data_IF_503234392630
#
_entry.id   IF_503234392630
#
_cell.length_a   1.000
_cell.length_b   1.000
_cell.length_c   1.000
_cell.angle_alpha   90.00
_cell.angle_beta   90.00
_cell.angle_gamma   90.00
#
_symmetry.space_group_name_H-M   'P 1'
#
loop_
_entity.id
_entity.type
_entity.pdbx_description
1 polymer ?
#
# COMPACT_ATOMS: atom_id res chain seq x y z
N UNK A 1 21.30 -35.39 -14.30
CA UNK A 1 20.48 -34.29 -14.84
C UNK A 1 19.53 -33.50 -14.27
N UNK A 2 19.59 -33.81 -12.88
CA UNK A 2 19.20 -33.01 -11.67
C UNK A 2 20.02 -32.12 -10.86
N UNK A 3 21.78 -32.10 -11.50
CA UNK A 3 22.02 -31.10 -10.66
C UNK A 3 22.74 -29.53 -11.08
N UNK A 4 21.83 -29.36 -12.54
CA UNK A 4 21.34 -28.02 -13.20
C UNK A 4 20.24 -27.14 -13.40
N UNK A 5 19.42 -27.58 -12.62
CA UNK A 5 18.01 -27.20 -12.43
C UNK A 5 18.43 -26.18 -10.63
N UNK A 6 19.26 -26.81 -10.19
CA UNK A 6 19.38 -26.12 -8.33
C UNK A 6 20.24 -25.22 -8.60
N UNK A 7 21.16 -24.98 -9.29
CA UNK A 7 21.93 -23.96 -9.69
C UNK A 7 21.09 -22.11 -10.35
N UNK A 8 19.65 -22.07 -10.64
CA UNK A 8 19.28 -21.54 -12.05
C UNK A 8 18.54 -20.11 -10.27
N UNK A 9 18.16 -20.51 -9.30
CA UNK A 9 17.33 -19.40 -8.73
C UNK A 9 18.13 -18.99 -7.17
N UNK A 10 18.65 -17.62 -7.46
CA UNK A 10 19.61 -16.99 -6.42
C UNK A 10 18.32 -17.11 -5.51
N UNK A 11 19.01 -16.44 -4.37
CA UNK A 11 17.29 -15.95 -3.06
C UNK A 11 17.85 -14.49 -3.53
N UNK A 12 18.55 -13.66 -3.94
CA UNK A 12 19.01 -12.25 -4.11
C UNK A 12 17.60 -11.22 -3.92
N UNK A 13 17.32 -11.82 -5.17
CA UNK A 13 15.94 -11.13 -5.72
C UNK A 13 14.60 -10.93 -4.90
N UNK A 14 14.53 -11.99 -3.92
CA UNK A 14 13.43 -12.49 -3.18
C UNK A 14 14.40 -11.56 -1.77
N UNK A 15 15.01 -11.60 -1.34
CA UNK A 15 15.93 -10.77 -0.02
C UNK A 15 15.84 -9.46 -0.21
N UNK A 16 16.29 -8.94 -1.10
CA UNK A 16 16.17 -7.48 -1.66
C UNK A 16 14.59 -6.96 -2.00
N UNK A 17 13.71 -7.44 -2.56
CA UNK A 17 12.17 -7.44 -2.73
C UNK A 17 12.21 -7.21 -1.16
N UNK A 18 12.30 -8.30 0.05
CA UNK A 18 11.32 -8.31 0.98
C UNK A 18 12.29 -6.70 2.34
N UNK A 19 13.75 -6.45 1.85
CA UNK A 19 14.21 -5.46 2.60
C UNK A 19 13.49 -3.79 2.14
N UNK A 20 13.37 -4.27 0.43
CA UNK A 20 12.48 -3.09 0.23
C UNK A 20 11.17 -2.94 0.40
N UNK A 21 10.06 -4.08 0.81
CA UNK A 21 9.05 -3.79 1.09
C UNK A 21 8.98 -3.32 2.89
N UNK A 22 9.59 -4.14 3.44
CA UNK A 22 10.44 -3.81 5.20
C UNK A 22 10.64 -1.82 4.80
N UNK A 23 11.43 -1.49 4.19
CA UNK A 23 11.86 -0.12 4.46
C UNK A 23 10.81 0.78 3.62
N UNK A 24 9.85 0.13 2.74
CA UNK A 24 8.74 1.34 2.42
C UNK A 24 7.76 0.86 3.29
N UNK A 25 7.85 0.49 4.14
CA UNK A 25 6.40 0.84 5.19
C UNK A 25 6.93 2.13 6.42
N UNK A 26 8.12 1.71 7.20
CA UNK A 26 8.33 2.97 7.68
C UNK A 26 8.63 4.33 7.29
N UNK A 27 8.79 4.53 5.90
CA UNK A 27 8.49 5.45 4.91
C UNK A 27 7.26 6.34 4.83
N UNK A 28 6.21 5.22 4.75
CA UNK A 28 4.71 5.56 4.77
C UNK A 28 4.32 6.53 5.86
N UNK A 29 4.73 5.80 7.22
CA UNK A 29 4.85 6.16 8.48
C UNK A 29 4.88 7.50 8.84
N UNK A 30 6.46 7.54 8.44
CA UNK A 30 6.89 9.12 8.67
C UNK A 30 6.48 9.97 7.67
N UNK A 31 6.46 9.70 6.34
CA UNK A 31 5.58 10.41 5.56
C UNK A 31 3.90 11.28 6.00
N UNK A 32 3.05 10.14 6.38
CA UNK A 32 1.70 10.32 7.74
C UNK A 32 2.60 11.20 8.41
N UNK A 33 3.07 11.16 9.33
CA UNK A 33 3.63 12.17 10.33
C UNK A 33 3.86 13.41 9.55
N UNK A 34 4.85 13.87 8.80
CA UNK A 34 5.28 15.27 7.90
C UNK A 34 3.64 15.68 7.55
N UNK A 35 2.66 15.04 7.23
CA UNK A 35 1.34 15.27 6.50
C UNK A 35 0.47 15.75 7.84
N UNK A 36 0.83 14.80 8.80
CA UNK A 36 -0.49 15.26 10.11
C UNK A 36 0.33 15.99 11.52
N UNK A 37 1.46 16.74 10.86
CA UNK A 37 2.14 17.96 11.61
C UNK A 37 2.58 18.97 10.91
N UNK A 38 1.75 18.79 9.82
CA UNK A 38 1.79 20.22 8.57
C UNK A 38 3.22 20.64 8.45
N UNK A 39 4.49 19.26 8.83
CA UNK A 39 5.92 19.46 8.46
C UNK A 39 6.13 19.65 6.82
N UNK A 40 5.48 19.45 6.25
CA UNK A 40 5.70 19.41 4.72
C UNK A 40 6.75 20.56 4.19
N UNK A 41 6.62 21.40 4.46
CA UNK A 41 7.45 22.73 4.22
C UNK A 41 8.41 23.36 5.63
N UNK A 42 8.73 22.28 6.24
CA UNK A 42 9.43 22.84 7.47
C UNK A 42 11.22 22.73 6.52
N UNK A 43 11.22 22.44 5.10
CA UNK A 43 12.21 22.16 4.44
C UNK A 43 11.78 22.75 2.86
N UNK A 44 11.86 23.97 2.60
CA UNK A 44 11.87 24.23 1.73
C UNK A 44 12.01 24.32 0.62
N UNK A 45 13.27 23.71 0.04
CA UNK A 45 14.22 23.32 -0.95
C UNK A 45 14.11 21.87 -1.25
N UNK A 46 14.21 21.63 -2.50
CA UNK A 46 14.51 20.53 -3.29
C UNK A 46 15.78 20.27 -4.06
N UNK A 47 15.88 19.32 -4.84
CA UNK A 47 16.46 18.29 -3.73
C UNK A 47 17.53 18.14 -1.89
N UNK A 48 17.59 19.59 -2.25
CA UNK A 48 19.00 19.92 -1.16
C UNK A 48 17.93 20.08 0.06
N UNK A 49 18.65 20.34 1.20
CA UNK A 49 18.04 20.95 2.76
C UNK A 49 19.13 21.92 3.24
N UNK A 50 18.23 23.20 3.34
CA UNK A 50 18.79 24.35 3.47
C UNK A 50 20.05 24.89 2.42
N UNK A 51 20.13 24.45 1.11
CA UNK A 51 21.27 24.67 0.30
C UNK A 51 22.63 23.26 0.93
N UNK A 52 22.25 22.80 1.35
CA UNK A 52 23.29 21.48 1.56
C UNK A 52 23.09 20.68 0.41
N UNK A 53 23.57 19.82 0.29
CA UNK A 53 23.01 18.63 -0.20
C UNK A 53 22.60 17.70 0.91
N UNK A 54 21.23 17.11 0.55
CA UNK A 54 20.73 16.36 1.48
C UNK A 54 21.43 15.22 2.72
N UNK A 55 22.46 14.35 1.64
CA UNK A 55 23.29 13.40 2.64
C UNK A 55 24.27 14.02 3.28
N UNK A 56 24.70 15.34 2.93
CA UNK A 56 25.80 15.91 3.67
C UNK A 56 25.12 17.18 4.79
N UNK A 57 24.32 17.20 5.24
CA UNK A 57 23.14 18.17 5.99
C UNK A 57 23.64 17.84 7.31
N UNK A 58 24.25 18.48 8.24
CA UNK A 58 24.49 18.41 9.59
C UNK A 58 23.94 17.62 10.41
N UNK A 59 24.45 16.89 10.63
CA UNK A 59 23.91 15.39 11.65
C UNK A 59 23.27 16.12 13.25
N UNK A 60 24.23 16.57 13.54
CA UNK A 60 24.10 17.38 14.88
C UNK A 60 22.76 18.49 14.55
N UNK A 61 22.80 19.28 13.60
CA UNK A 61 21.64 19.93 13.43
C UNK A 61 20.59 19.60 12.94
N UNK A 62 20.73 18.59 12.74
CA UNK A 62 19.49 17.52 12.08
C UNK A 62 18.94 16.93 13.62
N UNK A 63 19.67 16.09 14.31
CA UNK A 63 19.43 15.49 15.73
C UNK A 63 18.64 16.51 16.54
N UNK A 64 18.83 17.91 16.80
CA UNK A 64 18.82 18.93 17.69
C UNK A 64 17.90 19.72 17.19
N UNK A 65 17.15 19.47 15.66
CA UNK A 65 16.01 20.27 14.89
C UNK A 65 14.73 20.82 15.39
N UNK A 66 13.51 21.03 15.49
CA UNK A 66 12.66 21.04 15.51
C UNK A 66 11.88 19.62 15.10
N UNK A 67 10.83 19.48 15.73
CA UNK A 67 10.54 18.57 15.16
C UNK A 67 9.72 17.92 14.10
N UNK A 68 9.32 19.31 13.24
CA UNK A 68 8.89 19.19 11.94
C UNK A 68 9.87 18.59 10.99
N UNK A 69 11.01 19.98 11.12
CA UNK A 69 12.39 19.57 10.27
C UNK A 69 12.65 18.51 10.66
N UNK A 70 12.55 17.68 11.67
CA UNK A 70 13.49 16.22 12.18
C UNK A 70 12.99 14.85 11.48
N UNK A 71 11.48 15.51 11.08
CA UNK A 71 10.59 14.15 10.51
C UNK A 71 10.50 14.11 9.19
N UNK A 72 10.76 15.81 8.44
CA UNK A 72 10.28 16.22 7.10
C UNK A 72 12.26 15.75 6.35
N UNK A 73 13.12 16.21 7.02
CA UNK A 73 14.81 15.86 6.25
C UNK A 73 14.51 14.42 6.43
N UNK A 74 14.45 13.01 7.77
CA UNK A 74 14.15 12.23 8.28
C UNK A 74 13.10 11.29 6.96
N UNK A 75 12.31 11.90 6.42
CA UNK A 75 11.10 11.17 5.71
C UNK A 75 12.06 11.08 4.05
N UNK A 76 13.07 12.38 3.57
CA UNK A 76 13.97 12.52 2.58
C UNK A 76 14.43 11.62 2.85
N UNK A 77 15.39 11.29 3.96
CA UNK A 77 16.34 10.41 3.78
C UNK A 77 16.04 8.74 3.56
N UNK A 78 15.09 8.39 4.17
CA UNK A 78 14.37 6.83 3.75
C UNK A 78 13.63 6.86 2.60
N UNK A 79 13.25 7.87 2.22
CA UNK A 79 13.03 8.16 0.69
C UNK A 79 14.31 7.50 -0.34
N UNK A 80 15.48 8.37 -0.23
CA UNK A 80 16.46 8.10 -1.00
C UNK A 80 16.65 6.65 -0.67
N UNK A 81 16.96 6.15 0.42
CA UNK A 81 17.22 4.73 1.12
C UNK A 81 16.31 3.74 0.66
N UNK A 82 14.90 3.63 0.31
CA UNK A 82 13.96 2.85 -0.22
C UNK A 82 14.05 3.23 -2.08
N UNK A 83 14.68 4.34 -2.48
CA UNK A 83 15.33 4.27 -4.02
C UNK A 83 16.80 3.34 -4.36
N UNK A 84 17.52 3.47 -3.46
CA UNK A 84 18.73 3.14 -3.27
C UNK A 84 18.40 1.10 -2.94
N UNK A 85 17.72 0.79 -2.50
CA UNK A 85 16.85 -0.17 -2.19
C UNK A 85 16.18 -0.93 -3.60
N UNK A 86 15.83 0.05 -4.32
CA UNK A 86 15.14 -0.43 -5.69
C UNK A 86 16.16 -0.49 -6.99
N UNK A 87 17.15 0.17 -6.25
CA UNK A 87 18.16 -0.09 -7.57
C UNK A 87 18.86 -1.35 -7.43
N UNK A 88 19.11 -1.57 -6.10
CA UNK A 88 20.23 -2.36 -5.81
C UNK A 88 18.57 -3.90 -6.13
N UNK A 89 17.63 -4.25 -5.46
CA UNK A 89 16.60 -4.78 -6.25
C UNK A 89 16.76 -5.15 -7.66
N UNK A 90 16.72 -4.09 -8.27
CA UNK A 90 16.36 -3.84 -10.16
C UNK A 90 18.00 -4.56 -10.54
N UNK A 91 18.99 -4.35 -10.36
CA UNK A 91 20.15 -4.89 -10.31
C UNK A 91 20.35 -6.73 -10.28
N UNK A 92 19.85 -6.95 -8.73
CA UNK A 92 20.04 -8.28 -8.40
C UNK A 92 18.80 -9.43 -9.81
N UNK A 93 17.67 -8.76 -9.96
CA UNK A 93 16.53 -9.05 -11.05
C UNK A 93 18.16 -9.39 -12.57
N UNK A 94 18.30 -8.21 -12.91
CA UNK A 94 19.00 -8.20 -13.74
C UNK A 94 20.11 -9.33 -14.12
N UNK A 95 21.16 -9.59 -13.02
CA UNK A 95 22.31 -10.49 -12.67
C UNK A 95 21.37 -11.53 -12.43
N UNK A 96 20.43 -12.10 -12.03
CA UNK A 96 20.55 -13.43 -11.00
C UNK A 96 19.08 -13.58 -11.65
N UNK A 97 17.58 -13.15 -12.55
CA UNK A 97 16.69 -13.73 -12.61
C UNK A 97 16.68 -13.60 -13.96
N UNK A 98 16.30 -14.84 -15.04
CA UNK A 98 16.21 -14.78 -16.39
C UNK A 98 14.90 -14.60 -16.97
N UNK A 99 14.12 -14.42 -16.53
CA UNK A 99 12.13 -13.97 -16.54
C UNK A 99 12.45 -12.61 -17.30
N UNK A 100 12.31 -12.44 -18.36
CA UNK A 100 12.21 -11.26 -19.24
C UNK A 100 11.23 -10.33 -18.58
N UNK A 101 9.99 -10.60 -18.18
CA UNK A 101 9.18 -9.65 -17.86
C UNK A 101 9.07 -9.32 -16.27
N UNK A 102 9.62 -10.48 -15.63
CA UNK A 102 10.66 -9.91 -14.58
C UNK A 102 11.34 -8.26 -14.13
N UNK A 103 12.16 -8.64 -15.24
CA UNK A 103 13.01 -7.50 -15.65
C UNK A 103 12.72 -6.34 -16.12
N UNK A 104 11.53 -6.00 -16.72
CA UNK A 104 10.13 -5.41 -16.89
C UNK A 104 9.46 -4.75 -15.67
N UNK A 105 9.10 -5.52 -15.20
CA UNK A 105 8.37 -5.31 -13.82
C UNK A 105 9.63 -4.91 -12.63
N UNK A 106 10.70 -5.15 -12.66
CA UNK A 106 11.70 -4.06 -11.86
C UNK A 106 12.02 -2.73 -12.72
N UNK A 107 12.01 -2.67 -13.80
CA UNK A 107 12.08 -1.26 -14.33
C UNK A 107 10.95 -0.26 -14.11
N UNK A 108 9.81 -1.12 -13.86
CA UNK A 108 8.76 -0.32 -13.88
C UNK A 108 8.88 0.05 -12.30
N UNK A 109 8.93 -0.65 -11.59
CA UNK A 109 9.82 -0.55 -9.47
C UNK A 109 10.64 0.72 -9.62
N UNK A 110 11.80 1.04 -10.50
CA UNK A 110 12.20 2.17 -10.45
C UNK A 110 11.39 3.22 -10.81
N UNK A 111 11.37 3.13 -12.06
CA UNK A 111 10.28 4.43 -12.28
C UNK A 111 9.22 4.61 -11.87
N UNK A 112 8.57 3.82 -10.90
CA UNK A 112 7.62 4.55 -9.91
C UNK A 112 8.56 5.17 -8.47
N UNK A 113 9.67 4.74 -8.19
CA UNK A 113 10.78 5.07 -6.88
C UNK A 113 10.73 6.36 -7.61
N UNK A 114 11.22 6.63 -8.74
CA UNK A 114 11.76 8.12 -9.21
C UNK A 114 10.42 8.88 -9.45
N UNK A 115 9.08 8.68 -10.00
CA UNK A 115 8.29 8.98 -10.03
C UNK A 115 7.58 9.88 -8.52
N UNK A 116 7.60 8.80 -7.72
CA UNK A 116 6.90 8.95 -6.30
C UNK A 116 8.30 10.29 -5.71
N UNK A 117 9.65 10.31 -5.85
CA UNK A 117 10.69 11.56 -5.35
C UNK A 117 9.94 12.89 -5.98
N UNK A 118 9.98 12.63 -7.74
CA UNK A 118 9.87 14.02 -8.04
C UNK A 118 8.51 14.32 -7.46
N UNK A 119 7.44 13.15 -7.63
CA UNK A 119 6.21 14.29 -6.65
C UNK A 119 6.30 14.92 -5.27
N UNK A 120 7.00 14.46 -4.56
CA UNK A 120 7.59 14.26 -3.49
C UNK A 120 8.31 16.22 -3.37
N UNK A 121 9.08 16.38 -4.44
CA UNK A 121 9.51 17.19 -4.56
C UNK A 121 9.02 18.24 -5.22
N UNK A 122 7.98 18.18 -5.67
CA UNK A 122 7.32 18.83 -6.29
C UNK A 122 6.38 19.82 -5.75
N UNK A 123 5.81 18.75 -4.49
CA UNK A 123 4.63 19.32 -3.80
C UNK A 123 5.12 20.79 -2.98
N UNK A 124 6.61 20.09 -2.80
CA UNK A 124 7.50 21.30 -1.96
C UNK A 124 7.44 22.45 -2.38
N UNK A 125 8.47 21.88 -3.97
CA UNK A 125 8.75 23.56 -4.59
C UNK A 125 7.27 24.58 -5.03
N UNK A 126 6.34 23.42 -5.62
CA UNK A 126 5.22 24.18 -5.58
C UNK A 126 4.44 24.81 -4.76
N UNK A 127 4.49 23.79 -3.47
CA UNK A 127 3.42 24.19 -2.61
C UNK A 127 2.29 23.68 -2.83
N UNK A 128 2.18 22.57 -3.32
CA UNK A 128 0.93 22.06 -3.93
C UNK A 128 0.10 21.22 -3.21
N UNK A 129 -1.39 21.75 -2.47
CA UNK A 129 -2.01 20.39 -1.76
C UNK A 129 -2.04 19.43 -2.81
N UNK A 130 -2.57 19.60 -4.14
CA UNK A 130 -3.35 18.25 -5.03
C UNK A 130 -1.99 17.24 -5.21
N UNK A 131 -0.76 17.92 -5.47
CA UNK A 131 0.57 17.45 -5.26
C UNK A 131 0.82 16.29 -4.67
N UNK A 132 0.75 17.52 -3.22
CA UNK A 132 1.02 16.46 -1.74
C UNK A 132 -0.49 15.36 -2.02
N UNK A 133 -1.45 15.64 -1.92
CA UNK A 133 -2.30 14.09 -2.11
C UNK A 133 -1.96 13.28 -3.10
N UNK A 134 -1.82 13.43 -4.22
CA UNK A 134 -1.14 12.38 -5.71
C UNK A 134 -0.05 12.01 -4.80
N UNK A 135 0.56 12.26 -4.06
CA UNK A 135 1.98 11.80 -3.75
C UNK A 135 1.81 10.63 -2.55
N UNK A 136 0.71 11.32 -1.60
CA UNK A 136 -0.30 10.44 -0.24
C UNK A 136 -0.79 9.04 -1.41
N UNK A 137 -1.55 9.55 -1.93
CA UNK A 137 -2.19 7.78 -2.27
C UNK A 137 -1.11 7.23 -3.41
N UNK A 138 0.18 7.59 -3.95
CA UNK A 138 0.69 6.96 -5.08
C UNK A 138 2.08 5.77 -3.61
N UNK A 139 2.26 6.86 -2.29
CA UNK A 139 3.11 5.45 -2.01
C UNK A 139 2.90 4.52 -1.03
N UNK A 140 0.95 4.53 -0.79
CA UNK A 140 0.64 2.65 -0.28
C UNK A 140 0.88 1.79 -1.70
N UNK A 141 0.13 2.56 -3.12
CA UNK A 141 0.49 2.13 -4.24
C UNK A 141 1.73 1.30 -3.89
N UNK A 142 2.69 1.83 -4.40
CA UNK A 142 3.96 1.50 -4.03
C UNK A 142 4.54 0.78 -3.34
N UNK A 143 3.86 1.09 -1.78
CA UNK A 143 3.89 -0.42 -1.11
C UNK A 143 3.53 -1.81 -1.40
N UNK A 144 2.26 -1.62 -1.96
CA UNK A 144 1.38 -3.25 -2.17
C UNK A 144 1.93 -3.33 -3.78
N UNK A 145 2.67 -2.47 -4.11
CA UNK A 145 3.68 -2.91 -5.36
C UNK A 145 5.12 -3.28 -4.75
N UNK A 146 5.54 -3.29 -3.86
CA UNK A 146 7.12 -4.11 -3.03
C UNK A 146 6.07 -5.27 -2.42
N UNK A 147 5.08 -5.66 -2.24
CA UNK A 147 4.48 -7.04 -1.49
C UNK A 147 4.24 -7.62 -2.69
N UNK A 148 4.08 -7.05 -4.65
CA UNK A 148 3.99 -8.07 -5.42
C UNK A 148 5.06 -8.54 -5.67
N UNK A 149 6.60 -7.35 -5.44
CA UNK A 149 7.82 -7.97 -6.25
C UNK A 149 8.33 -9.38 -5.13
N UNK A 150 7.71 -9.39 -3.95
CA UNK A 150 7.90 -10.30 -3.02
C UNK A 150 7.35 -11.43 -3.13
N UNK A 151 5.65 -11.77 -3.92
CA UNK A 151 5.27 -12.56 -3.86
C UNK A 151 5.83 -13.28 -5.49
N UNK A 152 5.93 -12.55 -6.75
CA UNK A 152 7.04 -12.40 -7.37
C UNK A 152 8.26 -13.74 -8.04
N UNK A 153 9.02 -13.15 -6.54
CA UNK A 153 10.39 -13.74 -6.36
C UNK A 153 10.15 -14.54 -5.60
N UNK A 154 9.12 -14.89 -4.76
CA UNK A 154 8.77 -16.17 -4.14
C UNK A 154 9.42 -17.63 -4.59
N UNK A 155 9.48 -18.77 -3.65
CA UNK A 155 9.38 -20.26 -4.04
C UNK A 155 8.42 -20.33 -4.64
N UNK A 156 7.25 -19.96 -3.71
CA UNK A 156 5.66 -19.97 -4.34
C UNK A 156 5.34 -20.33 -5.91
N UNK A 157 5.40 -18.46 -5.82
CA UNK A 157 5.58 -18.10 -7.65
C UNK A 157 6.06 -18.86 -8.34
N UNK A 158 7.34 -19.26 -8.11
CA UNK A 158 8.35 -20.00 -8.95
C UNK A 158 7.96 -21.73 -9.17
N UNK A 159 7.17 -21.99 -8.15
CA UNK A 159 6.98 -23.64 -7.98
C UNK A 159 5.97 -24.17 -8.73
N UNK A 160 4.67 -23.03 -8.04
CA UNK A 160 3.31 -23.25 -8.69
C UNK A 160 3.19 -23.52 -9.95
N UNK A 161 3.60 -23.73 -10.75
CA UNK A 161 3.72 -24.35 -12.04
C UNK A 161 3.49 -26.23 -12.36
N UNK A 162 3.93 -26.60 -11.35
CA UNK A 162 4.58 -27.77 -11.90
C UNK A 162 3.72 -28.95 -10.63
N UNK A 163 2.56 -28.82 -9.67
CA UNK A 163 2.03 -29.91 -8.98
C UNK A 163 0.45 -29.89 -8.85
N UNK A 164 -0.07 -28.75 -9.32
CA UNK A 164 -1.72 -28.70 -8.89
C UNK A 164 -2.93 -28.79 -10.05
N UNK A 165 -2.86 -29.59 -10.49
CA UNK A 165 -3.53 -30.29 -11.49
C UNK A 165 -4.81 -30.79 -10.84
N UNK A 166 -4.67 -31.56 -9.95
CA UNK A 166 -5.45 -32.10 -8.62
C UNK A 166 -6.53 -30.91 -7.87
N UNK A 167 -6.65 -30.03 -8.27
CA UNK A 167 -6.93 -28.70 -7.44
C UNK A 167 -7.81 -27.82 -8.06
N UNK A 168 -7.49 -27.98 -9.10
CA UNK A 168 -8.11 -27.12 -9.96
C UNK A 168 -9.78 -27.42 -10.21
N UNK A 169 -10.48 -28.84 -9.99
CA UNK A 169 -11.75 -29.09 -9.98
C UNK A 169 -12.96 -28.90 -8.98
N UNK A 170 -12.45 -28.15 -8.07
CA UNK A 170 -13.35 -27.97 -6.85
C UNK A 170 -13.24 -26.09 -6.48
N UNK A 171 -12.70 -25.47 -7.07
CA UNK A 171 -12.25 -23.89 -6.56
C UNK A 171 -13.40 -23.33 -7.80
N UNK A 172 -14.29 -22.49 -7.07
CA UNK A 172 -14.91 -21.76 -7.48
C UNK A 172 -13.47 -19.96 -8.05
N UNK A 173 -13.47 -20.74 -8.95
CA UNK A 173 -11.60 -20.01 -8.95
C UNK A 173 -12.37 -18.42 -9.90
N UNK A 174 -13.59 -17.92 -10.74
CA UNK A 174 -14.19 -17.12 -11.10
C UNK A 174 -14.43 -15.72 -9.80
N UNK A 175 -15.29 -16.60 -8.87
CA UNK A 175 -15.43 -15.79 -7.41
C UNK A 175 -14.31 -15.44 -6.77
N UNK A 176 -13.14 -16.24 -6.42
CA UNK A 176 -12.46 -15.85 -5.62
C UNK A 176 -11.25 -15.32 -6.54
N UNK A 177 -11.03 -15.18 -7.47
CA UNK A 177 -10.43 -14.25 -8.73
C UNK A 177 -11.01 -12.72 -8.30
N UNK A 178 -12.35 -12.65 -8.57
CA UNK A 178 -12.86 -11.51 -8.76
C UNK A 178 -13.45 -10.78 -7.34
N UNK A 179 -13.34 -11.35 -6.36
CA UNK A 179 -13.74 -10.99 -4.95
C UNK A 179 -12.18 -10.90 -4.42
N UNK A 180 -10.84 -11.15 -5.12
CA UNK A 180 -9.84 -10.78 -4.72
C UNK A 180 -9.22 -9.25 -5.83
N UNK A 181 -9.94 -9.46 -6.38
CA UNK A 181 -8.94 -7.77 -7.61
C UNK A 181 -10.28 -6.72 -7.11
N UNK A 182 -11.04 -7.44 -7.06
CA UNK A 182 -12.34 -6.10 -6.49
C UNK A 182 -11.80 -5.29 -4.93
N UNK A 183 -11.51 -6.62 -3.86
CA UNK A 183 -10.88 -5.73 -3.14
C UNK A 183 -9.75 -4.81 -3.02
N UNK A 184 -8.59 -5.55 -3.95
CA UNK A 184 -8.05 -4.65 -4.41
C UNK A 184 -8.27 -3.11 -4.67
N UNK A 185 -9.08 -3.14 -5.57
CA UNK A 185 -9.58 -1.94 -6.00
C UNK A 185 -10.02 -0.76 -5.29
N UNK A 186 -11.30 -1.76 -4.40
CA UNK A 186 -12.50 -1.16 -3.72
C UNK A 186 -11.20 -0.44 -2.70
N UNK A 187 -9.98 -1.16 -1.84
CA UNK A 187 -9.33 -0.61 -0.77
C UNK A 187 -9.03 0.58 -1.39
N UNK A 188 -8.09 0.50 -2.66
CA UNK A 188 -7.35 2.32 -3.28
C UNK A 188 -8.10 2.66 -3.35
N UNK A 189 -9.10 2.65 -3.69
CA UNK A 189 -10.67 3.86 -3.95
C UNK A 189 -10.92 4.49 -2.51
N UNK A 190 -11.34 3.70 -1.75
CA UNK A 190 -11.20 3.69 -0.23
C UNK A 190 -10.21 4.60 0.27
N UNK A 191 -8.93 4.27 0.23
CA UNK A 191 -7.47 5.21 0.22
C UNK A 191 -7.59 6.66 -0.18
N UNK A 192 -8.40 6.88 -1.65
CA UNK A 192 -7.97 7.91 -2.78
C UNK A 192 -9.42 8.77 -1.86
N UNK A 193 -10.50 8.17 -1.08
CA UNK A 193 -11.39 9.02 -0.55
C UNK A 193 -10.72 9.59 0.66
N UNK A 194 -10.07 8.75 1.61
CA UNK A 194 -9.49 8.88 2.33
C UNK A 194 -8.27 10.26 2.44
N UNK A 195 -7.93 9.94 1.43
CA UNK A 195 -6.66 11.05 1.10
C UNK A 195 -7.50 12.44 0.49
N UNK A 196 -8.47 12.46 -0.18
CA UNK A 196 -9.26 13.61 -0.32
C UNK A 196 -9.97 14.39 1.06
N UNK A 197 -10.10 13.20 1.79
CA UNK A 197 -10.55 14.26 3.09
C UNK A 197 -9.72 14.98 4.15
N UNK A 198 -8.74 14.19 4.38
CA UNK A 198 -7.27 14.54 4.68
C UNK A 198 -6.86 15.88 3.78
N UNK A 199 -7.03 16.21 2.76
CA UNK A 199 -6.59 17.24 2.29
C UNK A 199 -7.61 18.33 2.19
N UNK A 200 -8.97 18.25 2.43
CA UNK A 200 -10.18 18.85 1.81
C UNK A 200 -9.70 20.48 2.18
N UNK A 201 -9.71 21.17 0.87
CA UNK A 201 -9.90 22.69 1.44
C UNK A 201 -10.09 23.05 2.46
N UNK A 202 -9.63 24.11 3.19
CA UNK A 202 -10.04 24.75 4.53
C UNK A 202 -11.09 25.72 4.18
N UNK A 203 -11.54 26.27 2.58
CA UNK A 203 -12.42 26.72 2.39
C UNK A 203 -13.56 25.98 1.79
N UNK A 204 -13.48 24.76 2.11
CA UNK A 204 -14.31 24.17 1.56
C UNK A 204 -16.02 23.44 2.19
N UNK A 205 -17.03 24.07 1.83
CA UNK A 205 -18.24 24.40 2.35
C UNK A 205 -18.76 23.24 2.96
N UNK A 206 -19.30 23.43 4.36
CA UNK A 206 -19.55 22.42 5.34
C UNK A 206 -20.49 21.33 4.55
N UNK A 207 -21.53 21.41 3.62
CA UNK A 207 -21.45 20.25 2.75
C UNK A 207 -20.62 19.80 2.22
N UNK A 208 -19.91 20.06 1.39
CA UNK A 208 -18.92 19.17 0.56
C UNK A 208 -18.05 18.68 1.83
N UNK A 209 -18.01 18.98 2.94
CA UNK A 209 -17.01 18.07 3.85
C UNK A 209 -17.92 17.03 4.48
N UNK A 210 -19.45 17.08 4.35
CA UNK A 210 -19.95 15.89 5.03
C UNK A 210 -20.55 14.72 4.10
N UNK A 211 -20.41 15.21 2.48
CA UNK A 211 -20.41 14.29 1.45
C UNK A 211 -19.25 13.56 1.17
N UNK A 212 -18.15 14.05 1.64
CA UNK A 212 -16.31 13.73 1.46
C UNK A 212 -16.86 12.56 2.64
N UNK A 213 -17.16 12.89 4.12
CA UNK A 213 -17.06 12.10 5.21
C UNK A 213 -17.94 10.52 4.82
N UNK A 214 -19.58 11.12 4.13
CA UNK A 214 -20.39 10.29 4.01
C UNK A 214 -19.86 9.19 3.05
N UNK A 215 -19.38 9.98 1.96
CA UNK A 215 -18.88 8.64 1.11
C UNK A 215 -17.69 7.72 1.35
N UNK A 216 -16.70 8.52 2.02
CA UNK A 216 -15.62 7.38 2.82
C UNK A 216 -16.48 6.61 3.86
N UNK A 217 -17.42 6.76 4.52
CA UNK A 217 -17.65 6.02 5.79
C UNK A 217 -18.46 4.67 4.83
N UNK A 218 -19.39 4.92 3.93
CA UNK A 218 -20.38 3.90 2.98
C UNK A 218 -19.78 3.09 2.58
N UNK A 219 -18.10 3.49 1.83
CA UNK A 219 -17.20 3.13 1.00
C UNK A 219 -16.22 2.04 1.88
N UNK A 220 -16.12 2.30 2.99
CA UNK A 220 -15.44 1.63 4.72
C UNK A 220 -16.02 0.47 4.55
N UNK A 221 -17.76 0.19 4.18
CA UNK A 221 -18.79 -0.67 4.92
C UNK A 221 -18.68 -1.56 3.60
N UNK A 222 -18.38 -1.02 2.37
CA UNK A 222 -18.03 -1.87 1.24
C UNK A 222 -16.66 -2.72 0.95
N UNK A 223 -15.66 -2.08 1.36
CA UNK A 223 -14.25 -2.95 1.84
C UNK A 223 -14.31 -3.74 3.00
N UNK A 224 -15.34 -3.61 3.94
CA UNK A 224 -15.60 -5.04 4.72
C UNK A 224 -16.22 -5.42 5.08
N UNK A 225 -17.70 -5.33 3.79
CA UNK A 225 -18.09 -6.41 3.54
C UNK A 225 -17.13 -7.42 2.18
N UNK A 226 -16.82 -6.62 1.38
CA UNK A 226 -15.59 -7.28 0.50
C UNK A 226 -14.91 -8.25 1.07
N UNK A 227 -14.17 -7.97 2.25
CA UNK A 227 -13.05 -8.66 2.90
C UNK A 227 -13.82 -9.95 3.34
N UNK A 228 -15.14 -9.68 4.54
CA UNK A 228 -15.34 -10.83 4.86
C UNK A 228 -15.77 -11.64 3.79
N UNK A 229 -16.85 -11.62 2.78
CA UNK A 229 -16.90 -11.86 1.49
C UNK A 229 -15.62 -12.97 1.35
N UNK A 230 -14.50 -12.31 0.82
CA UNK A 230 -13.27 -13.12 0.24
C UNK A 230 -13.13 -13.91 1.62
N UNK A 231 -13.00 -13.83 3.03
CA UNK A 231 -12.92 -14.70 3.42
C UNK A 231 -13.65 -15.98 3.75
N UNK A 232 -14.65 -15.46 3.52
CA UNK A 232 -15.64 -17.06 3.39
C UNK A 232 -15.33 -17.92 1.78
N UNK A 233 -15.18 -17.12 1.44
CA UNK A 233 -14.85 -17.75 -0.34
C UNK A 233 -13.64 -18.94 0.00
N UNK A 234 -12.67 -18.04 0.66
CA UNK A 234 -11.48 -18.99 0.67
C UNK A 234 -11.58 -20.10 1.73
N UNK A 235 -12.37 -19.80 2.93
CA UNK A 235 -12.84 -21.03 4.33
C UNK A 235 -13.19 -22.06 3.39
N UNK A 236 -14.23 -21.82 2.35
CA UNK A 236 -14.91 -22.72 1.98
C UNK A 236 -14.49 -24.01 0.90
N UNK A 237 -12.92 -22.78 0.26
CA UNK A 237 -11.92 -23.65 -0.71
C UNK A 237 -10.70 -24.30 -0.62
N UNK A 238 -10.93 -25.57 0.03
CA UNK A 238 -10.09 -26.81 0.77
C UNK A 238 -8.93 -26.56 0.40
N UNK A 239 -8.41 -27.09 -1.02
CA UNK A 239 -7.13 -26.85 -1.79
C UNK A 239 -6.43 -25.58 -1.41
N UNK A 240 -7.12 -24.55 -1.71
CA UNK A 240 -5.83 -23.08 -1.74
C UNK A 240 -6.19 -22.70 -0.02
N UNK A 241 -7.14 -23.20 0.54
CA UNK A 241 -7.72 -22.24 1.90
C UNK A 241 -5.86 -22.58 2.61
N UNK A 242 -5.05 -23.69 2.26
CA UNK A 242 -3.59 -23.38 3.49
C UNK A 242 -2.94 -22.50 3.01
N UNK A 243 -2.95 -21.65 1.61
CA UNK A 243 -2.69 -20.66 1.03
C UNK A 243 -2.85 -19.13 1.49
N UNK A 244 -4.19 -19.21 1.90
CA UNK A 244 -4.86 -18.10 1.45
C UNK A 244 -6.02 -17.44 2.43
N UNK A 245 -6.01 -18.56 3.70
CA UNK A 245 -6.86 -18.37 4.62
C UNK A 245 -6.09 -17.32 5.90
N UNK A 246 -5.05 -17.78 5.63
CA UNK A 246 -4.51 -16.45 6.98
C UNK A 246 -4.14 -15.20 6.48
N UNK A 247 -3.68 -14.84 5.40
CA UNK A 247 -3.46 -13.47 5.23
C UNK A 247 -5.33 -12.92 4.77
N UNK A 248 -6.45 -13.78 4.60
CA UNK A 248 -7.53 -13.53 4.57
C UNK A 248 -8.24 -12.93 5.85
N UNK A 249 -7.56 -13.65 7.17
CA UNK A 249 -7.97 -13.41 8.77
C UNK A 249 -7.05 -12.23 8.56
N UNK A 250 -5.95 -11.77 8.36
CA UNK A 250 -5.10 -10.92 8.74
C UNK A 250 -5.84 -9.73 8.21
N UNK A 251 -6.48 -9.64 6.91
CA UNK A 251 -7.25 -8.61 6.38
C UNK A 251 -8.35 -8.42 7.02
N UNK A 252 -9.66 -9.59 7.24
CA UNK A 252 -10.44 -8.54 8.37
C UNK A 252 -10.29 -8.10 9.36
N UNK A 253 -8.99 -8.57 10.34
CA UNK A 253 -8.45 -7.85 11.72
C UNK A 253 -8.16 -6.65 11.18
N UNK A 254 -7.17 -6.92 10.45
CA UNK A 254 -6.73 -5.09 9.97
C UNK A 254 -7.76 -4.13 9.46
N UNK A 255 -8.82 -4.88 9.27
CA UNK A 255 -9.92 -3.44 9.16
C UNK A 255 -10.67 -3.29 10.37
N UNK A 256 -11.14 -3.94 11.05
CA UNK A 256 -11.49 -4.34 12.34
C UNK A 256 -10.49 -2.64 13.00
N UNK A 257 -9.35 -2.91 13.09
CA UNK A 257 -8.30 -2.21 13.21
C UNK A 257 -8.71 -0.74 12.91
N UNK A 258 -9.19 -0.57 11.84
CA UNK A 258 -9.02 0.60 10.91
C UNK A 258 -10.25 1.10 11.43
N UNK A 259 -11.41 0.62 10.91
CA UNK A 259 -12.80 1.49 11.63
C UNK A 259 -12.43 1.71 12.93
N UNK A 260 -11.75 0.78 13.99
CA UNK A 260 -11.20 1.96 15.29
C UNK A 260 -10.46 2.87 15.02
N UNK A 261 -9.89 2.61 14.42
CA UNK A 261 -8.54 4.08 14.54
C UNK A 261 -9.40 5.08 13.69
N UNK A 262 -10.46 4.61 12.31
CA UNK A 262 -10.98 5.87 11.98
C UNK A 262 -12.18 6.26 13.21
N UNK A 263 -12.52 5.82 13.55
CA UNK A 263 -13.21 6.91 14.97
C UNK A 263 -12.41 7.15 15.66
N UNK A 264 -11.47 6.79 16.11
CA UNK A 264 -10.12 7.72 17.40
C UNK A 264 -9.87 8.99 15.80
N UNK A 265 -9.42 8.82 14.71
CA UNK A 265 -9.16 9.88 13.69
C UNK A 265 -10.26 10.96 14.08
N UNK A 266 -11.39 10.57 13.88
CA UNK A 266 -12.64 11.49 13.94
C UNK A 266 -12.77 12.47 15.72
N UNK A 267 -12.63 11.42 16.33
CA UNK A 267 -12.50 12.00 18.21
C UNK A 267 -11.42 13.03 18.13
N UNK A 268 -10.30 12.59 17.78
CA UNK A 268 -8.78 13.50 18.19
C UNK A 268 -9.17 14.74 16.84
N UNK A 269 -9.71 14.82 16.21
CA UNK A 269 -9.85 15.67 14.89
C UNK A 269 -10.93 16.87 15.10
N UNK A 270 -11.96 16.16 15.26
CA UNK A 270 -13.05 16.79 15.54
C UNK A 270 -13.95 16.61 16.89
N UNK A 271 -13.68 16.19 17.69
CA UNK A 271 -14.62 15.54 19.10
C UNK A 271 -15.37 14.87 19.50
N UNK A 272 -15.90 14.31 20.04
CA UNK A 272 -16.99 13.15 20.14
C UNK A 272 -18.17 13.80 19.45
N UNK A 273 -18.77 12.74 18.57
CA UNK A 273 -20.15 13.38 17.93
C UNK A 273 -21.15 13.42 19.03
N UNK A 274 -21.85 14.35 18.85
CA UNK A 274 -23.12 14.94 19.43
C UNK A 274 -23.80 14.12 20.14
N UNK A 275 -24.31 12.96 19.45
CA UNK A 275 -24.75 11.94 20.09
C UNK A 275 -24.17 11.30 21.47
N UNK A 276 -22.70 11.26 21.37
CA UNK A 276 -22.11 10.32 22.35
C UNK A 276 -21.98 11.07 23.45
N UNK A 277 -22.03 12.65 23.13
CA UNK A 277 -21.92 13.69 24.30
C UNK A 277 -23.48 13.80 25.23
N UNK A 278 -24.25 13.86 24.19
CA UNK A 278 -25.78 13.39 24.70
C UNK A 278 -26.02 12.55 26.06
N UNK A 279 -25.22 11.37 25.54
CA UNK A 279 -24.63 10.54 26.47
C UNK A 279 -23.55 10.50 27.46
N UNK A 280 -23.25 11.18 27.57
CA UNK A 280 -22.56 11.39 28.83
C UNK A 280 -20.99 11.56 28.43
N UNK A 281 -20.72 10.92 27.50
CA UNK A 281 -19.22 10.43 26.56
C UNK A 281 -18.24 11.74 26.45
N UNK A 282 -17.15 11.98 26.32
CA UNK A 282 -16.34 12.32 26.48
C UNK A 282 -16.44 14.25 26.24
N UNK A 283 -17.34 14.22 27.90
CA UNK A 283 -17.80 16.02 28.13
C UNK A 283 -16.32 16.72 28.45
N UNK A 284 -15.45 16.39 29.40
CA UNK A 284 -14.44 16.79 29.27
C UNK A 284 -13.37 16.63 28.52
N UNK A 285 -13.61 16.06 26.87
CA UNK A 285 -12.95 15.93 25.82
C UNK A 285 -12.74 17.10 24.80
N UNK A 286 -10.51 17.45 24.65
CA UNK A 286 -10.54 19.25 24.04
C UNK A 286 -9.69 18.63 23.45
N UNK A 287 -10.08 19.22 22.07
CA UNK A 287 -9.35 18.82 20.97
C UNK A 287 -8.02 19.47 20.34
N UNK A 288 -6.94 18.68 21.11
CA UNK A 288 -5.78 18.99 20.87
C UNK A 288 -4.98 19.59 19.19
N UNK A 289 -5.02 20.21 18.70
CA UNK A 289 -3.91 20.28 17.45
C UNK A 289 -2.83 19.88 17.34
N UNK A 290 -2.32 19.07 16.89
CA UNK A 290 -0.84 18.72 16.13
C UNK A 290 -0.21 17.93 18.19
N UNK A 291 -1.31 17.15 18.75
CA UNK A 291 -1.41 16.62 20.13
C UNK A 291 -0.28 15.02 19.21
N UNK A 292 0.51 14.36 20.17
CA UNK A 292 1.25 13.06 20.22
C UNK A 292 -0.11 12.17 19.89
N UNK A 293 -0.94 12.32 20.14
CA UNK A 293 -2.14 11.51 20.78
C UNK A 293 -2.95 11.40 19.49
N UNK A 294 -3.17 12.44 18.56
CA UNK A 294 -3.77 12.83 17.42
C UNK A 294 -3.00 12.68 16.22
N UNK A 295 -1.75 12.74 16.59
CA UNK A 295 -0.88 11.94 15.35
C UNK A 295 -0.44 10.86 15.08
N UNK A 296 0.06 10.37 16.30
CA UNK A 296 -0.42 8.63 16.00
C UNK A 296 -1.23 7.81 15.77
N UNK A 297 -2.43 8.49 16.19
CA UNK A 297 -3.65 7.80 15.55
C UNK A 297 -4.28 7.53 13.97
N UNK A 298 -3.85 9.31 13.90
CA UNK A 298 -4.15 9.88 12.31
C UNK A 298 -3.23 9.18 11.42
N UNK A 299 -2.40 9.06 11.86
CA UNK A 299 -0.98 8.26 10.95
C UNK A 299 -0.96 6.65 10.66
N UNK A 300 -1.49 6.42 12.22
CA UNK A 300 -1.70 4.56 12.16
C UNK A 300 -2.65 4.33 11.37
N UNK A 301 -3.74 5.16 11.29
CA UNK A 301 -5.48 4.64 10.46
C UNK A 301 -4.50 5.27 8.92
N UNK A 302 -3.37 5.75 8.26
CA UNK A 302 -3.00 6.07 7.25
C UNK A 302 -2.19 4.50 7.02
N UNK A 303 -1.28 3.91 7.85
CA UNK A 303 -0.46 3.32 8.03
C UNK A 303 -1.11 1.76 7.71
N UNK A 304 -2.02 1.55 8.71
CA UNK A 304 -3.14 0.70 8.78
C UNK A 304 -3.51 0.10 7.53
N UNK A 305 -4.40 1.58 6.78
CA UNK A 305 -5.01 1.59 5.22
C UNK A 305 -4.17 0.80 3.95
N UNK A 306 -2.40 1.40 4.43
CA UNK A 306 -1.76 0.96 3.23
C UNK A 306 -1.37 -0.58 3.87
N UNK A 307 -1.42 -1.02 4.74
CA UNK A 307 -0.99 -2.38 5.03
C UNK A 307 -2.51 -3.08 4.47
N UNK A 308 -3.71 -3.14 4.45
CA UNK A 308 -4.85 -3.42 3.96
C UNK A 308 -4.41 -3.93 2.51
N UNK A 309 -3.96 -3.09 1.89
CA UNK A 309 -3.69 -2.75 0.21
C UNK A 309 -2.53 -3.80 0.19
N UNK A 310 -1.87 -3.66 1.26
CA UNK A 310 -0.11 -4.30 1.07
C UNK A 310 -1.12 -6.29 1.02
N UNK A 311 -1.87 -6.38 1.86
CA UNK A 311 -2.22 -7.86 2.22
C UNK A 311 -3.54 -8.41 1.34
N UNK A 312 -4.56 -7.52 0.63
CA UNK A 312 -5.41 -7.39 -0.30
C UNK A 312 -4.53 -8.15 -1.73
N UNK A 313 -3.51 -7.06 -2.13
CA UNK A 313 -3.05 -7.70 -3.56
C UNK A 313 -1.98 -8.42 -3.20
N UNK A 314 -1.45 -8.94 -1.82
CA UNK A 314 -0.58 -10.25 -1.64
C UNK A 314 -1.73 -11.37 -1.68
N UNK A 315 -2.85 -11.51 -1.49
CA UNK A 315 -4.26 -12.12 -1.72
C UNK A 315 -4.52 -12.63 -3.31
N UNK A 316 -5.10 -10.82 -4.15
CA UNK A 316 -5.10 -11.57 -5.19
C UNK A 316 -3.99 -11.75 -6.34
N UNK A 317 -2.90 -11.72 -5.42
CA UNK A 317 -1.87 -12.25 -6.77
C UNK A 317 -1.68 -13.51 -6.72
N UNK A 318 -1.41 -13.99 -4.95
CA UNK A 318 -1.54 -15.93 -4.94
C UNK A 318 -2.55 -16.11 -5.41
N UNK A 319 -3.65 -15.47 -5.42
CA UNK A 319 -5.24 -16.15 -6.10
C UNK A 319 -4.75 -16.39 -7.58
N UNK A 320 -4.21 -15.70 -8.28
CA UNK A 320 -4.02 -15.35 -9.86
C UNK A 320 -3.20 -16.85 -9.82
N UNK A 321 -1.96 -16.47 -9.18
CA UNK A 321 -1.00 -17.73 -9.29
C UNK A 321 -1.64 -18.89 -9.06
N UNK A 322 -2.27 -19.32 -7.82
CA UNK A 322 -2.95 -20.59 -7.35
C UNK A 322 -4.07 -21.21 -8.35
N UNK A 323 -5.14 -20.44 -9.33
CA UNK A 323 -6.16 -20.77 -9.73
C UNK A 323 -5.22 -21.12 -10.97
N UNK A 324 -5.93 -22.53 -11.74
CA UNK A 324 -5.48 -23.15 -12.92
C UNK A 324 -5.53 -21.77 -14.03
N UNK A 325 -5.12 -21.77 -14.54
CA UNK A 325 -5.59 -21.60 -16.26
C UNK A 325 -6.75 -22.22 -16.88
N UNK A 326 -7.54 -21.55 -17.31
CA UNK A 326 -8.42 -23.06 -18.03
C UNK A 326 -7.60 -23.30 -19.03
N UNK A 327 -8.17 -24.63 -19.74
CA UNK A 327 -7.52 -25.23 -20.49
C UNK A 327 -7.87 -24.56 -21.85
N UNK A 328 -7.03 -24.38 -22.31
CA UNK A 328 -6.93 -23.37 -24.28
C UNK A 328 -7.83 -24.00 -24.89
N UNK A 329 -9.19 -23.79 -24.79
CA UNK A 329 -10.24 -24.08 -25.79
C UNK A 329 -9.99 -23.98 -26.93
N UNK A 330 -9.87 -25.32 -27.68
CA UNK A 330 -9.30 -25.32 -29.03
C UNK A 330 -10.36 -25.11 -29.84
N UNK A 331 -11.85 -24.94 -29.60
CA UNK A 331 -12.74 -24.29 -31.25
C UNK A 331 -12.46 -22.86 -30.57
N UNK A 332 -12.34 -22.44 -30.04
CA UNK A 332 -12.09 -20.61 -30.10
C UNK A 332 -11.35 -20.57 -31.07
N UNK A 333 -10.67 -21.46 -31.72
CA UNK A 333 -9.18 -20.88 -32.61
C UNK A 333 -10.27 -21.50 -33.86
N UNK A 334 -10.37 -23.13 -34.54
CA UNK A 334 -11.49 -23.39 -35.31
C UNK A 334 -12.62 -22.44 -35.46
N UNK A 335 -12.99 -21.17 -35.24
CA UNK A 335 -13.47 -20.71 -35.71
C UNK A 335 -13.09 -19.03 -36.97
N UNK A 336 -12.00 -19.24 -36.70
CA UNK A 336 -11.17 -17.98 -37.07
C UNK A 336 -10.75 -18.75 -38.60
N UNK A 337 -9.73 -19.60 -38.81
CA UNK A 337 -9.83 -20.60 -39.90
C UNK A 337 -10.98 -20.76 -41.22
N UNK A 338 -11.83 -20.98 -40.41
CA UNK A 338 -13.16 -21.30 -41.20
C UNK A 338 -13.58 -20.03 -41.78
N UNK A 339 -13.32 -19.11 -42.01
CA UNK A 339 -13.63 -17.73 -42.41
C UNK A 339 -12.37 -16.87 -43.15
N UNK A 340 -11.22 -17.39 -43.50
CA UNK A 340 -10.67 -17.51 -44.42
C UNK A 340 -10.13 -18.06 -45.27
#
# INVERSE_FOLDING_TARGET
MSSTLQQLDSPWPHRLAMVLCCATFPLIWVGGLVTTYDAGMAVPDWPSTYGYNMFLYPWQSWVAAPWDLFIEHGHRLLGALVGVLTLAFVASVFLRDRRVWMKTVACFALGAVIGQGLLGGARVVLDARQIAMIHGCFGPFFFAFTVALCVFTSRLWKQSGTTDHLXAERVDSKRLLRNSFLLVAFVYLQLILGANLRHIAVDASPSAFRVTVLFHLLFAGVVALTAVNLWLTVWKQQPIRRYLLWPATVICLLVVIQIALGGGTWIVKYAWPGWATDLGWGVSHVVQANSLSQSITVTSHVAVGSLILAVATLIAIRSFRLVPARPFDPWLVAGVEAVA
#
